data_IF_056631466325
#
_entry.id   IF_056631466325
#
_cell.length_a   1.000
_cell.length_b   1.000
_cell.length_c   1.000
_cell.angle_alpha   90.00
_cell.angle_beta   90.00
_cell.angle_gamma   90.00
#
_symmetry.space_group_name_H-M   'P 1'
#
loop_
_entity.id
_entity.type
_entity.pdbx_description
1 polymer ?
#
# COMPACT_ATOMS: atom_id res chain seq x y z
N UNK A 1 15.76 -8.99 4.33
CA UNK A 1 16.58 -8.81 5.68
C UNK A 1 14.50 -8.41 6.90
N UNK A 2 14.31 -7.30 6.88
CA UNK A 2 13.40 -6.91 8.01
C UNK A 2 11.57 -7.24 7.78
N UNK A 3 11.79 -9.15 6.75
CA UNK A 3 10.42 -9.40 6.96
C UNK A 3 10.37 -10.52 7.62
N UNK A 4 11.75 -10.93 7.93
CA UNK A 4 11.89 -11.79 8.60
C UNK A 4 12.02 -11.55 10.85
N UNK A 5 10.62 -12.48 11.25
CA UNK A 5 10.49 -12.36 12.91
C UNK A 5 12.53 -12.07 13.01
N UNK A 6 12.84 -11.65 13.76
CA UNK A 6 14.15 -11.34 14.36
C UNK A 6 14.76 -12.91 15.19
N UNK A 7 13.66 -13.44 15.94
CA UNK A 7 13.96 -14.62 16.74
C UNK A 7 14.45 -15.91 15.79
N UNK A 8 14.35 -16.01 14.10
CA UNK A 8 14.30 -16.54 13.67
C UNK A 8 15.63 -16.73 12.11
N UNK A 9 15.93 -17.75 12.27
CA UNK A 9 17.16 -18.01 10.99
C UNK A 9 16.88 -17.38 9.79
N UNK A 10 17.66 -16.46 8.92
CA UNK A 10 17.28 -15.99 8.00
C UNK A 10 18.21 -16.14 6.91
N UNK A 11 18.04 -16.92 6.08
CA UNK A 11 19.11 -17.70 5.20
C UNK A 11 18.68 -16.47 3.55
N UNK A 12 20.24 -15.90 3.50
CA UNK A 12 20.17 -14.70 2.68
C UNK A 12 20.40 -15.15 1.13
N UNK A 13 19.38 -14.88 0.42
CA UNK A 13 19.91 -14.84 -0.96
C UNK A 13 19.51 -13.04 -1.50
N UNK A 14 20.84 -12.44 -2.38
CA UNK A 14 20.69 -11.30 -2.38
C UNK A 14 19.69 -11.19 -4.58
N UNK A 15 19.35 -12.31 -5.14
CA UNK A 15 18.72 -12.63 -6.17
C UNK A 15 17.44 -12.18 -5.70
N UNK A 16 16.40 -12.97 -4.63
CA UNK A 16 15.39 -12.85 -4.52
C UNK A 16 14.94 -11.54 -3.57
N UNK A 17 16.61 -10.78 -3.36
CA UNK A 17 15.97 -9.80 -2.44
C UNK A 17 15.96 -8.63 -3.61
N UNK A 18 15.96 -8.77 -4.27
CA UNK A 18 16.05 -7.39 -5.36
C UNK A 18 14.90 -7.42 -6.73
N UNK A 19 14.00 -8.80 -6.47
CA UNK A 19 13.47 -9.10 -7.41
C UNK A 19 11.85 -8.06 -6.86
N UNK A 20 11.29 -7.63 -8.88
CA UNK A 20 9.99 -7.02 -8.40
C UNK A 20 8.75 -7.97 -8.36
N UNK A 21 8.92 -9.06 -8.03
CA UNK A 21 7.89 -10.21 -7.69
C UNK A 21 8.17 -10.51 -6.52
N UNK A 22 7.21 -11.43 -5.91
CA UNK A 22 7.17 -11.77 -4.53
C UNK A 22 7.28 -10.76 -3.31
N UNK A 23 7.69 -11.33 -2.04
CA UNK A 23 8.07 -10.46 -1.15
C UNK A 23 8.92 -9.38 -1.02
N UNK A 24 9.23 -8.38 -1.69
CA UNK A 24 9.89 -7.76 -1.33
C UNK A 24 10.31 -6.03 -1.04
N UNK A 25 11.10 -5.74 -1.52
CA UNK A 25 11.07 -3.83 -1.00
C UNK A 25 10.37 -3.39 -2.09
N UNK A 26 11.45 -3.68 -3.53
CA UNK A 26 10.74 -3.23 -4.86
C UNK A 26 9.50 -3.71 -5.17
N UNK A 27 8.77 -4.54 -4.58
CA UNK A 27 7.54 -5.07 -5.19
C UNK A 27 6.28 -3.54 -4.26
N UNK A 28 6.74 -3.22 -3.14
CA UNK A 28 6.37 -2.13 -2.58
C UNK A 28 6.77 -0.82 -3.41
N UNK A 29 7.58 -0.35 -3.21
CA UNK A 29 8.08 0.64 -3.81
C UNK A 29 7.17 1.06 -5.46
N UNK A 30 7.49 -0.06 -6.10
CA UNK A 30 6.74 -0.05 -7.72
C UNK A 30 5.26 0.01 -7.61
N UNK A 31 4.49 -0.18 -6.10
CA UNK A 31 3.05 -0.20 -6.10
C UNK A 31 3.01 1.14 -5.99
N UNK A 32 3.78 1.90 -4.84
CA UNK A 32 3.75 3.41 -4.44
C UNK A 32 3.64 4.16 -5.93
N UNK A 33 4.91 3.91 -6.54
CA UNK A 33 4.93 4.47 -7.61
C UNK A 33 4.01 4.64 -8.74
N UNK A 34 3.32 3.34 -9.32
CA UNK A 34 2.13 3.39 -9.82
C UNK A 34 1.20 4.13 -9.18
N UNK A 35 0.79 3.98 -8.28
CA UNK A 35 -0.11 4.73 -7.42
C UNK A 35 0.01 6.61 -7.36
N UNK A 36 1.30 6.96 -7.34
CA UNK A 36 1.71 8.23 -7.87
C UNK A 36 1.69 8.65 -9.10
N UNK A 37 1.98 7.98 -10.12
CA UNK A 37 1.81 7.94 -11.70
C UNK A 37 -0.01 8.24 -11.94
N UNK A 38 -0.66 7.50 -10.92
CA UNK A 38 -2.23 7.44 -11.08
C UNK A 38 -2.85 8.61 -11.08
N UNK A 39 -2.56 9.56 -9.24
CA UNK A 39 -2.31 10.31 -9.09
C UNK A 39 -2.35 11.39 -9.79
N UNK A 40 -1.46 11.67 -10.66
CA UNK A 40 -0.52 12.46 -11.36
C UNK A 40 -1.16 12.97 -12.72
N UNK A 41 -1.84 11.25 -13.38
CA UNK A 41 -3.11 11.71 -14.57
C UNK A 41 -4.07 11.86 -14.68
N UNK A 42 -4.35 11.69 -12.96
CA UNK A 42 -6.05 12.39 -12.90
C UNK A 42 -5.73 13.74 -12.25
N UNK A 43 -5.06 14.56 -12.37
CA UNK A 43 -4.78 15.66 -11.49
C UNK A 43 -5.16 15.59 -10.04
N UNK A 44 -4.97 14.77 -9.37
CA UNK A 44 -5.56 14.44 -8.28
C UNK A 44 -5.33 15.59 -7.29
N UNK A 45 -6.40 16.46 -6.47
CA UNK A 45 -6.76 17.49 -5.45
C UNK A 45 -7.22 16.87 -4.54
N UNK A 46 -7.61 16.84 -2.99
CA UNK A 46 -8.04 16.73 -2.00
C UNK A 46 -9.23 17.37 -2.81
N UNK A 47 -10.24 16.81 -2.43
CA UNK A 47 -11.68 17.02 -2.55
C UNK A 47 -12.45 16.37 -1.78
N UNK A 48 -13.65 16.64 -1.06
CA UNK A 48 -14.09 16.04 -0.27
C UNK A 48 -15.98 16.11 -0.59
N UNK A 49 -15.83 15.01 -1.52
CA UNK A 49 -16.65 14.57 -2.47
C UNK A 49 -17.57 13.25 -1.41
N UNK A 50 -18.62 13.33 -0.96
CA UNK A 50 -19.15 12.33 -0.02
C UNK A 50 -19.41 11.46 -1.20
N UNK A 51 -19.27 10.28 -1.04
CA UNK A 51 -19.17 8.90 -1.35
C UNK A 51 -20.83 8.19 -0.75
N UNK A 52 -21.95 8.03 -1.57
CA UNK A 52 -23.24 7.77 -1.20
C UNK A 52 -23.13 6.62 -1.72
N UNK A 53 -22.70 6.21 -2.48
CA UNK A 53 -23.05 4.56 -3.16
C UNK A 53 -22.54 2.80 -2.56
N UNK A 54 -22.80 2.04 -2.92
CA UNK A 54 -22.41 0.93 -2.13
C UNK A 54 -20.61 1.09 -2.66
N UNK A 55 -19.99 0.59 -1.56
CA UNK A 55 -18.66 0.31 -1.65
C UNK A 55 -18.33 -1.58 -2.38
N UNK A 56 -17.39 -1.58 -3.48
CA UNK A 56 -17.29 -3.34 -3.75
C UNK A 56 -16.67 -4.01 -2.46
N UNK A 57 -16.58 -5.24 -2.85
CA UNK A 57 -15.67 -5.47 -1.67
C UNK A 57 -13.98 -5.48 -1.89
N UNK A 58 -13.57 -5.24 -3.12
CA UNK A 58 -11.86 -4.72 -3.10
C UNK A 58 -11.97 -3.45 -2.50
N UNK A 59 -12.82 -2.79 -3.24
CA UNK A 59 -12.68 -1.36 -1.93
C UNK A 59 -13.04 -1.57 -0.49
N UNK A 60 -13.75 -2.53 0.06
CA UNK A 60 -13.58 -2.60 1.41
C UNK A 60 -12.49 -3.18 1.88
N UNK A 61 -12.11 -4.17 1.39
CA UNK A 61 -11.05 -5.02 1.97
C UNK A 61 -9.87 -4.22 1.68
N UNK A 62 -9.71 -2.81 0.90
CA UNK A 62 -8.46 -2.03 0.98
C UNK A 62 -8.68 -1.23 2.32
N UNK A 63 -9.98 -0.53 2.22
CA UNK A 63 -10.16 0.21 3.47
C UNK A 63 -10.25 -0.37 5.12
N UNK A 64 -10.53 -2.05 5.36
CA UNK A 64 -9.92 -2.83 6.14
C UNK A 64 -8.80 -2.58 6.88
N UNK A 65 -7.72 -2.97 5.35
CA UNK A 65 -6.17 -3.22 4.93
C UNK A 65 -5.44 -1.95 5.98
N UNK A 66 -6.33 -0.96 5.53
CA UNK A 66 -6.09 0.52 5.95
C UNK A 66 -5.79 1.07 7.18
N UNK A 67 -6.96 0.48 7.54
CA UNK A 67 -7.84 0.52 9.23
C UNK A 67 -6.37 0.20 9.91
N UNK A 68 -5.84 -0.90 9.29
CA UNK A 68 -5.28 -2.27 10.39
C UNK A 68 -4.35 -1.12 11.22
N UNK A 69 -3.72 -0.04 10.03
CA UNK A 69 -1.90 0.42 10.30
C UNK A 69 -1.45 0.69 11.51
N UNK A 70 -2.43 1.36 12.29
CA UNK A 70 -2.41 2.24 13.95
C UNK A 70 -2.21 0.75 15.09
N UNK A 71 -3.28 -0.31 14.82
CA UNK A 71 -2.82 -1.80 15.36
C UNK A 71 -1.40 -2.38 15.12
N UNK A 72 -0.97 -2.56 13.56
CA UNK A 72 0.50 -2.61 13.83
C UNK A 72 1.29 -2.56 13.96
N UNK A 73 0.90 -0.75 13.85
CA UNK A 73 2.50 0.09 14.76
C UNK A 73 3.01 -0.60 15.51
N UNK A 74 1.56 -0.50 16.61
CA UNK A 74 1.35 -0.59 18.17
C UNK A 74 2.31 -1.96 18.46
N UNK A 75 1.54 -3.22 17.85
CA UNK A 75 2.22 -4.24 17.95
C UNK A 75 3.77 -4.60 17.45
N UNK A 76 4.02 -3.79 16.42
CA UNK A 76 5.44 -3.81 15.89
C UNK A 76 6.39 -3.31 17.27
N UNK A 77 5.89 -2.20 17.38
CA UNK A 77 6.66 -1.67 18.48
C UNK A 77 6.84 -1.95 20.06
N UNK A 78 5.87 -2.83 20.44
CA UNK A 78 5.66 -3.58 22.08
C UNK A 78 6.18 -4.67 21.53
N UNK A 79 6.37 -5.34 20.39
CA UNK A 79 6.67 -6.99 20.51
C UNK A 79 8.72 -6.59 19.67
N UNK A 80 8.92 -5.11 19.51
CA UNK A 80 10.33 -5.21 18.96
C UNK A 80 10.46 -5.53 17.73
N UNK A 81 9.38 -5.80 16.99
CA UNK A 81 9.62 -6.68 15.62
C UNK A 81 9.12 -6.00 14.12
N UNK A 82 10.58 -5.11 13.59
CA UNK A 82 10.04 -4.46 12.19
C UNK A 82 9.36 -5.58 11.22
N UNK A 83 9.04 -7.10 11.07
CA UNK A 83 8.72 -7.52 10.72
C UNK A 83 7.39 -7.80 10.40
N UNK A 84 6.61 -7.51 11.44
CA UNK A 84 5.39 -7.07 11.30
C UNK A 84 4.73 -6.09 10.30
N UNK A 85 5.76 -4.88 10.57
CA UNK A 85 5.00 -3.77 9.94
C UNK A 85 5.82 -3.88 8.34
N UNK A 86 6.74 -4.79 7.81
CA UNK A 86 7.16 -4.90 6.76
C UNK A 86 5.99 -5.82 5.58
N UNK A 87 5.81 -7.12 6.69
CA UNK A 87 4.69 -7.95 6.23
C UNK A 87 3.16 -7.31 5.91
N UNK A 88 3.07 -6.27 6.86
CA UNK A 88 1.94 -5.74 6.40
C UNK A 88 1.71 -4.86 5.72
N UNK A 89 2.97 -4.07 4.81
CA UNK A 89 3.63 -2.93 3.74
C UNK A 89 3.00 -4.07 2.93
N UNK A 90 3.15 -5.53 2.63
CA UNK A 90 3.54 -6.40 1.54
C UNK A 90 2.11 -6.44 0.82
N UNK A 91 0.88 -6.73 2.25
CA UNK A 91 0.31 -7.30 2.33
C UNK A 91 -0.97 -5.91 1.78
N UNK A 92 -0.44 -4.86 2.21
CA UNK A 92 -0.90 -3.33 1.52
C UNK A 92 -0.70 -3.42 0.36
N UNK A 93 0.04 -3.48 -0.07
CA UNK A 93 0.44 -3.89 -1.74
C UNK A 93 -0.20 -4.62 -3.03
N UNK A 94 -0.43 -5.84 -2.03
CA UNK A 94 -0.97 -6.88 -2.94
C UNK A 94 -2.38 -6.55 -2.67
N UNK A 95 -3.33 -6.18 -2.04
CA UNK A 95 -4.95 -5.54 -1.54
C UNK A 95 -4.95 -4.22 -2.11
N UNK A 96 -4.06 -3.52 -2.59
CA UNK A 96 -4.03 -2.39 -3.06
C UNK A 96 -4.12 -2.68 -4.71
N UNK A 97 -3.64 -3.54 -5.04
CA UNK A 97 -2.97 -3.90 -6.70
C UNK A 97 -3.86 -5.37 -7.70
N UNK A 98 -5.20 -5.54 -6.63
CA UNK A 98 -6.12 -6.46 -6.75
C UNK A 98 -7.20 -5.54 -7.02
N UNK A 99 -6.97 -4.58 -6.13
CA UNK A 99 -8.11 -3.27 -6.40
C UNK A 99 -7.80 -2.33 -7.15
N UNK A 100 -6.92 -2.13 -7.78
CA UNK A 100 -6.48 -1.57 -9.02
C UNK A 100 -6.64 -2.59 -10.40
N UNK A 101 -6.58 -3.65 -10.10
CA UNK A 101 -7.53 -4.45 -11.53
C UNK A 101 -8.56 -4.93 -11.52
N UNK A 102 -9.44 -4.86 -10.20
CA UNK A 102 -10.54 -5.01 -10.51
C UNK A 102 -11.58 -3.44 -10.54
N UNK A 103 -11.47 -2.44 -9.89
CA UNK A 103 -11.43 -1.45 -10.55
C UNK A 103 -10.83 -0.46 -11.20
N UNK A 104 -11.59 -0.03 -12.06
CA UNK A 104 -11.24 0.96 -13.16
C UNK A 104 -10.95 1.99 -11.85
N UNK A 105 -10.11 3.05 -11.88
CA UNK A 105 -9.90 4.12 -11.48
C UNK A 105 -10.38 5.22 -11.89
N UNK A 106 -9.41 5.91 -13.16
CA UNK A 106 -9.09 7.22 -13.95
C UNK A 106 -10.77 6.74 -14.95
N UNK A 107 -10.94 5.18 -15.63
CA UNK A 107 -12.23 5.33 -16.52
C UNK A 107 -13.53 4.95 -15.26
N UNK A 108 -13.52 5.13 -14.09
CA UNK A 108 -14.86 4.62 -13.10
C UNK A 108 -15.98 5.32 -14.09
N UNK A 109 -17.34 4.92 -14.21
CA UNK A 109 -18.34 4.88 -14.38
C UNK A 109 -19.08 6.21 -14.34
N UNK A 110 -18.44 7.09 -13.30
CA UNK A 110 -19.01 8.06 -12.78
C UNK A 110 -17.94 9.19 -11.82
N UNK A 111 -17.78 10.55 -11.55
CA UNK A 111 -17.24 11.16 -11.02
C UNK A 111 -17.14 10.97 -9.30
N UNK A 112 -17.94 10.53 -8.87
CA UNK A 112 -18.18 10.19 -7.26
C UNK A 112 -17.34 8.62 -7.29
N UNK A 113 -17.63 7.94 -7.77
CA UNK A 113 -16.55 6.67 -7.62
C UNK A 113 -14.94 6.73 -8.24
N UNK A 114 -14.48 7.61 -9.18
CA UNK A 114 -13.36 8.10 -9.50
C UNK A 114 -12.71 8.84 -8.45
N UNK A 115 -13.52 9.98 -7.90
CA UNK A 115 -13.04 10.40 -6.70
C UNK A 115 -12.62 10.05 -5.36
N UNK A 116 -13.41 9.01 -4.83
CA UNK A 116 -13.49 7.76 -4.28
C UNK A 116 -12.02 7.11 -3.83
N UNK A 117 -11.80 6.75 -5.39
CA UNK A 117 -10.67 5.79 -5.61
C UNK A 117 -9.67 6.24 -5.65
N UNK A 118 -9.60 7.43 -6.18
CA UNK A 118 -8.70 8.46 -6.23
C UNK A 118 -7.95 8.90 -4.26
N UNK A 119 -8.75 8.87 -3.60
CA UNK A 119 -8.66 9.39 -2.45
C UNK A 119 -8.16 8.10 -1.60
N UNK A 120 -9.13 7.16 -1.75
CA UNK A 120 -8.17 5.29 -1.66
C UNK A 120 -7.23 4.93 -2.00
N UNK A 121 -6.53 5.39 -3.11
CA UNK A 121 -5.12 5.47 -3.40
C UNK A 121 -4.48 6.21 -3.30
N UNK A 122 -4.49 7.56 -2.75
CA UNK A 122 -4.09 8.61 -2.14
C UNK A 122 -4.00 7.95 -0.46
N UNK A 123 -4.55 7.37 0.38
CA UNK A 123 -4.22 6.88 1.67
C UNK A 123 -3.67 6.31 1.68
N UNK A 124 -3.46 5.03 0.49
CA UNK A 124 -2.77 3.89 0.19
C UNK A 124 -1.25 4.60 0.06
N UNK A 125 -0.78 5.46 -0.67
CA UNK A 125 0.50 5.75 -0.70
C UNK A 125 0.96 6.46 0.40
N UNK A 126 0.30 7.34 1.15
CA UNK A 126 0.65 7.41 2.32
C UNK A 126 0.80 6.71 3.43
N UNK A 127 0.06 5.77 3.98
CA UNK A 127 0.77 4.27 4.98
C UNK A 127 1.64 3.88 4.23
N UNK A 128 1.99 3.66 2.88
CA UNK A 128 3.23 2.95 2.35
C UNK A 128 4.01 4.00 2.45
N UNK A 129 4.31 5.10 2.04
CA UNK A 129 5.27 5.84 2.36
C UNK A 129 5.72 6.22 3.87
N UNK A 130 4.69 6.29 4.51
CA UNK A 130 5.16 6.27 6.17
C UNK A 130 5.53 5.25 6.96
N UNK A 131 5.18 4.07 6.31
CA UNK A 131 5.63 2.67 6.73
C UNK A 131 6.97 2.34 6.39
N UNK A 132 6.87 2.25 4.82
CA UNK A 132 8.10 1.89 4.61
C UNK A 132 9.11 3.16 5.50
N UNK A 133 9.11 4.16 5.83
CA UNK A 133 10.04 5.37 6.11
C UNK A 133 10.26 5.14 7.51
N UNK A 134 9.53 4.72 8.45
CA UNK A 134 9.86 3.80 9.72
C UNK A 134 10.50 2.28 9.99
N UNK A 135 10.55 1.61 8.24
CA UNK A 135 11.55 0.72 8.38
C UNK A 135 12.73 1.33 7.73
N UNK A 136 13.20 2.84 7.92
CA UNK A 136 14.33 3.33 7.24
C UNK A 136 14.50 2.78 5.71
N UNK A 137 13.53 2.60 4.68
CA UNK A 137 13.34 2.79 3.14
C UNK A 137 12.62 3.81 2.84
N UNK A 138 12.93 4.19 1.69
CA UNK A 138 12.54 5.39 0.92
C UNK A 138 11.99 4.77 -0.47
N UNK A 139 10.27 5.43 -0.79
CA UNK A 139 9.65 5.02 -1.62
C UNK A 139 9.69 5.99 -2.53
N UNK A 140 10.25 6.07 -3.52
CA UNK A 140 9.96 6.94 -4.95
C UNK A 140 8.70 7.18 -5.45
N UNK A 141 8.48 8.88 -5.61
CA UNK A 141 7.68 8.94 -6.49
C UNK A 141 7.51 8.60 -8.08
N UNK A 142 8.19 7.64 -8.69
CA UNK A 142 8.39 7.43 -9.97
C UNK A 142 9.47 5.85 -10.01
N UNK A 143 9.07 5.24 -10.70
CA UNK A 143 9.93 3.64 -11.11
C UNK A 143 9.78 3.16 -12.23
#
# INVERSE_FOLDING_TARGET
>A
LLRVDPKKHLLFDPNESIDFQGHTGPFIQYTHARIRSVLNKASYSVDAIPYTKPITSSERDLIISLNNYPRVIEASANEYSPAQLANYLYEVAKVYNKFYHEEPILKADNEEAKQFRLELSAATSVIIKKGMRLLGIEVPDKM
#
